data_IF_607169050182
#
_entry.id   IF_607169050182
#
_cell.length_a   1.000
_cell.length_b   1.000
_cell.length_c   1.000
_cell.angle_alpha   90.00
_cell.angle_beta   90.00
_cell.angle_gamma   90.00
#
_symmetry.space_group_name_H-M   'P 1'
#
loop_
_entity.id
_entity.type
_entity.pdbx_description
1 polymer ?
#
# COMPACT_ATOMS: atom_id res chain seq x y z
N UNK A 1 11.33 10.29 39.62
CA UNK A 1 10.51 9.18 39.41
C UNK A 1 11.46 8.76 38.06
N UNK A 2 11.74 7.65 38.25
CA UNK A 2 12.45 6.61 37.19
C UNK A 2 11.50 6.47 35.79
N UNK A 3 12.36 6.06 34.87
CA UNK A 3 12.42 6.41 33.48
C UNK A 3 11.30 4.69 33.55
N UNK A 4 11.56 3.87 33.82
CA UNK A 4 10.61 3.13 33.93
C UNK A 4 9.32 3.18 34.72
N UNK A 5 9.17 3.83 35.88
CA UNK A 5 7.92 4.37 36.32
C UNK A 5 7.02 5.43 35.61
N UNK A 6 7.56 5.82 34.76
CA UNK A 6 7.39 6.73 33.84
C UNK A 6 6.53 5.91 32.95
N UNK A 7 7.25 5.14 32.03
CA UNK A 7 6.57 4.88 30.98
C UNK A 7 5.54 3.44 31.57
N UNK A 8 5.69 2.88 32.78
CA UNK A 8 4.55 2.08 33.26
C UNK A 8 3.03 3.18 33.13
N UNK A 9 3.16 4.21 33.68
CA UNK A 9 2.15 5.22 34.08
C UNK A 9 1.56 5.50 32.70
N UNK A 10 2.79 6.00 31.35
CA UNK A 10 2.36 6.60 30.37
C UNK A 10 1.07 5.29 29.74
N UNK A 11 1.76 4.13 29.88
CA UNK A 11 1.09 2.57 29.36
C UNK A 11 -0.26 2.87 30.01
N UNK A 12 -0.10 2.65 31.31
CA UNK A 12 -1.86 3.24 32.06
C UNK A 12 -2.76 3.91 31.48
N UNK A 13 -2.01 4.88 31.30
CA UNK A 13 -3.07 5.76 30.92
C UNK A 13 -3.77 5.89 29.35
N UNK A 14 -2.72 5.60 28.74
CA UNK A 14 -2.78 4.71 27.38
C UNK A 14 -4.09 3.60 27.22
N UNK A 15 -3.62 3.16 28.06
CA UNK A 15 -4.42 1.76 28.06
C UNK A 15 -6.09 2.12 28.81
N UNK A 16 -6.02 3.06 29.58
CA UNK A 16 -7.28 3.34 30.27
C UNK A 16 -8.01 4.80 29.15
N UNK A 17 -7.35 5.59 28.19
CA UNK A 17 -7.57 6.18 27.12
C UNK A 17 -8.50 5.46 25.92
N UNK A 18 -7.82 4.18 25.18
CA UNK A 18 -7.76 3.66 24.53
C UNK A 18 -9.37 3.08 25.00
N UNK A 19 -9.51 1.80 26.27
CA UNK A 19 -11.04 1.63 26.75
C UNK A 19 -11.98 2.44 26.18
N UNK A 20 -11.63 4.17 27.02
CA UNK A 20 -13.02 5.15 27.01
C UNK A 20 -13.38 5.89 25.41
N UNK A 21 -12.22 5.49 24.68
CA UNK A 21 -12.51 5.82 22.92
C UNK A 21 -12.82 4.58 21.69
N UNK A 22 -12.40 3.62 22.81
CA UNK A 22 -13.42 2.19 22.14
C UNK A 22 -14.80 2.36 22.00
N UNK A 23 -15.49 3.52 23.01
CA UNK A 23 -16.68 4.17 22.39
C UNK A 23 -17.41 4.40 21.62
N UNK A 24 -16.27 5.10 21.21
CA UNK A 24 -16.36 5.88 19.62
C UNK A 24 -16.07 5.36 18.37
N UNK A 25 -15.91 4.13 18.37
CA UNK A 25 -15.61 2.97 17.41
C UNK A 25 -17.22 2.54 17.03
N UNK A 26 -17.84 3.10 15.99
CA UNK A 26 -18.84 2.62 15.92
C UNK A 26 -19.44 2.37 14.44
N UNK A 27 -18.15 2.09 13.66
CA UNK A 27 -18.08 1.65 12.04
C UNK A 27 -17.53 -0.29 12.30
N UNK A 28 -17.99 -0.73 11.56
CA UNK A 28 -17.78 -2.41 11.30
C UNK A 28 -16.34 -1.64 10.84
N UNK A 29 -15.75 -2.42 10.81
CA UNK A 29 -14.16 -2.43 9.55
C UNK A 29 -14.97 -2.98 8.06
N UNK A 30 -15.22 -3.61 7.96
CA UNK A 30 -16.61 -4.16 6.74
C UNK A 30 -17.17 -2.92 5.73
N UNK A 31 -17.72 -2.31 7.12
CA UNK A 31 -18.36 -0.91 6.67
C UNK A 31 -17.59 0.26 6.04
N UNK A 32 -16.38 0.63 6.66
CA UNK A 32 -15.31 1.68 6.20
C UNK A 32 -15.05 1.83 4.55
N UNK A 33 -14.70 2.97 4.07
CA UNK A 33 -14.49 3.26 2.33
C UNK A 33 -13.53 2.83 2.06
N UNK A 34 -12.38 2.55 2.80
CA UNK A 34 -11.16 1.66 2.05
C UNK A 34 -11.57 0.40 2.13
N UNK A 35 -11.74 -0.53 2.97
CA UNK A 35 -12.62 -1.78 2.47
C UNK A 35 -13.60 -2.13 1.34
N UNK A 36 -14.31 -1.16 1.53
CA UNK A 36 -15.34 -1.11 0.55
C UNK A 36 -14.93 -0.82 -0.89
N UNK A 37 -13.94 -0.19 -0.69
CA UNK A 37 -12.71 -0.11 -2.26
C UNK A 37 -11.79 -1.24 -2.71
N UNK A 38 -11.75 -2.10 -2.06
CA UNK A 38 -10.98 -3.26 -2.14
C UNK A 38 -12.02 -4.52 -2.55
N UNK A 39 -12.80 -4.01 -1.88
CA UNK A 39 -14.46 -5.19 -2.28
C UNK A 39 -14.69 -4.94 -3.89
N UNK A 40 -15.19 -3.61 -4.26
CA UNK A 40 -15.47 -2.58 -5.39
C UNK A 40 -14.45 -3.20 -6.81
N UNK A 41 -13.24 -2.89 -6.34
CA UNK A 41 -12.00 -3.92 -7.03
C UNK A 41 -11.87 -5.29 -7.34
N UNK A 42 -12.51 -5.66 -5.64
CA UNK A 42 -12.50 -7.40 -6.41
C UNK A 42 -13.49 -7.56 -7.28
N UNK A 43 -14.70 -7.02 -7.09
CA UNK A 43 -15.51 -7.34 -7.93
C UNK A 43 -15.57 -7.08 -9.39
N UNK A 44 -15.01 -6.02 -9.84
CA UNK A 44 -14.18 -5.98 -10.96
C UNK A 44 -13.35 -7.05 -11.86
N UNK A 45 -12.65 -7.93 -10.85
CA UNK A 45 -11.95 -8.87 -11.41
C UNK A 45 -12.68 -9.81 -11.33
N UNK A 46 -13.35 -10.39 -10.59
CA UNK A 46 -14.27 -11.20 -10.63
C UNK A 46 -15.84 -11.50 -11.79
N UNK A 47 -15.81 -10.74 -12.38
CA UNK A 47 -17.08 -10.46 -13.21
C UNK A 47 -16.33 -10.62 -14.36
N UNK A 48 -14.70 -10.29 -14.47
CA UNK A 48 -13.87 -10.29 -15.96
C UNK A 48 -13.93 -11.97 -16.74
N UNK A 49 -13.53 -11.66 -17.86
CA UNK A 49 -13.65 -12.95 -18.49
C UNK A 49 -12.28 -13.32 -18.57
N UNK A 50 -11.81 -14.64 -17.51
CA UNK A 50 -10.30 -15.32 -17.58
C UNK A 50 -9.55 -13.93 -16.95
N UNK A 51 -9.71 -12.95 -16.07
CA UNK A 51 -8.37 -11.91 -15.74
C UNK A 51 -7.32 -12.61 -15.38
N UNK A 52 -6.31 -12.03 -15.90
CA UNK A 52 -4.76 -12.37 -15.40
C UNK A 52 -4.67 -10.96 -14.50
N UNK A 53 -4.23 -11.38 -13.31
CA UNK A 53 -4.25 -10.98 -12.32
C UNK A 53 -2.58 -10.62 -11.67
N UNK A 54 -2.15 -9.33 -11.27
CA UNK A 54 -0.87 -9.62 -10.68
C UNK A 54 -1.01 -8.79 -8.89
N UNK A 55 -0.27 -9.90 -8.39
CA UNK A 55 -0.07 -8.87 -6.61
C UNK A 55 0.94 -8.71 -6.69
N UNK A 56 1.34 -7.08 -6.10
CA UNK A 56 2.63 -6.69 -5.69
C UNK A 56 3.13 -6.45 -4.30
N UNK A 57 4.17 -7.47 -3.60
CA UNK A 57 4.08 -7.86 -2.08
C UNK A 57 3.58 -8.75 -1.80
N UNK A 58 3.61 -10.12 -2.75
CA UNK A 58 2.69 -11.58 -1.97
C UNK A 58 3.27 -11.87 -1.00
N UNK A 59 4.50 -11.48 -1.09
CA UNK A 59 5.07 -12.36 0.41
C UNK A 59 4.52 -12.63 1.61
N UNK A 60 3.26 -11.54 1.58
CA UNK A 60 2.13 -11.18 2.78
C UNK A 60 3.19 -11.46 4.37
N UNK A 61 4.39 -10.62 4.75
CA UNK A 61 4.35 -10.75 6.29
C UNK A 61 3.75 -10.70 7.33
N UNK A 62 2.21 -9.97 7.60
CA UNK A 62 1.28 -9.86 8.51
C UNK A 62 0.38 -10.62 8.59
N UNK A 63 0.02 -11.70 7.74
CA UNK A 63 -0.58 -12.47 7.67
C UNK A 63 -0.47 -13.49 6.60
N UNK A 64 -0.99 -15.08 7.39
CA UNK A 64 -0.83 -16.44 6.81
C UNK A 64 -1.97 -16.61 5.77
N UNK A 65 -1.97 -16.02 4.84
CA UNK A 65 -3.03 -16.86 3.57
C UNK A 65 -2.32 -16.00 2.30
N UNK A 66 -2.87 -17.00 1.72
CA UNK A 66 -2.70 -16.23 -0.29
C UNK A 66 -3.41 -15.64 -0.38
N UNK A 67 -2.91 -14.69 -0.89
CA UNK A 67 -3.59 -13.54 -2.05
C UNK A 67 -4.89 -14.31 -2.85
N UNK A 68 -4.53 -15.33 -3.49
CA UNK A 68 -5.22 -16.15 -4.55
C UNK A 68 -6.34 -15.79 -3.93
N UNK A 69 -6.75 -16.49 -2.38
CA UNK A 69 -7.83 -16.52 -1.58
C UNK A 69 -8.92 -15.21 -2.15
N UNK A 70 -8.16 -14.01 -2.28
CA UNK A 70 -9.52 -12.79 -2.65
C UNK A 70 -10.24 -13.18 -3.72
N UNK A 71 -9.60 -13.43 -4.89
CA UNK A 71 -10.23 -13.77 -6.15
C UNK A 71 -10.60 -15.55 -6.53
N UNK A 72 -11.74 -15.47 -6.23
CA UNK A 72 -11.77 -17.33 -6.02
C UNK A 72 -12.59 -17.72 -7.78
N UNK A 73 -11.60 -18.68 -8.22
CA UNK A 73 -11.98 -18.97 -9.38
C UNK A 73 -11.02 -18.11 -10.77
N UNK A 74 -9.97 -17.30 -10.13
CA UNK A 74 -9.19 -16.83 -10.70
C UNK A 74 -7.92 -17.63 -11.56
N UNK A 75 -7.80 -17.74 -12.39
CA UNK A 75 -6.57 -18.94 -12.32
C UNK A 75 -5.43 -18.87 -12.76
N UNK A 76 -5.79 -17.45 -13.94
CA UNK A 76 -3.94 -16.61 -13.97
C UNK A 76 -3.74 -15.54 -13.20
N UNK A 77 -3.34 -16.14 -12.16
CA UNK A 77 -2.57 -14.89 -10.66
C UNK A 77 -1.10 -15.54 -10.63
N UNK A 78 -0.55 -14.44 -10.59
CA UNK A 78 0.76 -13.85 -10.56
C UNK A 78 1.25 -13.11 -9.07
N UNK A 79 1.77 -13.84 -8.03
CA UNK A 79 2.22 -13.22 -6.45
C UNK A 79 3.62 -12.57 -6.90
N UNK A 80 4.23 -10.93 -7.42
CA UNK A 80 5.26 -10.91 -6.89
C UNK A 80 6.01 -10.11 -5.70
N UNK A 81 7.51 -10.25 -5.42
CA UNK A 81 7.94 -9.47 -4.03
C UNK A 81 9.04 -9.61 -4.34
N UNK A 82 9.69 -8.73 -3.77
CA UNK A 82 11.28 -8.43 -3.54
C UNK A 82 11.98 -9.42 -2.82
N UNK A 83 11.59 -10.16 -2.75
CA UNK A 83 12.22 -11.72 -1.61
C UNK A 83 11.41 -12.59 -1.83
N UNK A 84 11.72 -13.96 -2.13
CA UNK A 84 11.16 -15.22 -2.15
C UNK A 84 10.56 -15.64 -0.54
N UNK A 85 9.39 -15.83 -1.29
CA UNK A 85 8.22 -15.88 0.02
C UNK A 85 7.50 -17.55 -0.50
N UNK A 86 6.28 -18.14 0.29
CA UNK A 86 5.53 -19.06 0.41
C UNK A 86 4.33 -19.34 -0.67
N UNK A 87 3.96 -17.46 -0.84
CA UNK A 87 3.08 -17.11 -2.42
C UNK A 87 3.57 -15.90 -2.77
N UNK A 88 4.99 -16.27 -3.20
CA UNK A 88 5.27 -15.40 -4.77
C UNK A 88 5.75 -16.77 -5.45
N UNK A 89 5.46 -16.27 -6.78
CA UNK A 89 5.91 -16.77 -7.76
C UNK A 89 6.59 -15.94 -8.83
N UNK A 90 6.98 -15.09 -8.68
CA UNK A 90 8.36 -14.09 -9.59
C UNK A 90 8.91 -13.59 -8.11
N UNK A 91 10.17 -13.58 -8.29
CA UNK A 91 11.15 -12.50 -7.62
C UNK A 91 11.47 -11.47 -7.94
N UNK A 92 11.03 -9.94 -7.78
CA UNK A 92 11.32 -9.35 -8.64
C UNK A 92 11.01 -7.80 -7.77
N UNK A 93 11.65 -6.34 -8.25
CA UNK A 93 11.81 -5.62 -7.99
C UNK A 93 10.37 -4.52 -8.82
N UNK A 94 9.64 -3.79 -8.24
CA UNK A 94 8.72 -3.37 -8.49
C UNK A 94 9.11 -2.35 -9.59
N UNK A 95 10.16 -1.72 -9.18
CA UNK A 95 10.56 -0.72 -9.95
C UNK A 95 11.20 -1.22 -11.34
N UNK A 96 10.79 -2.50 -11.72
CA UNK A 96 11.31 -3.28 -12.57
C UNK A 96 10.36 -3.98 -13.84
N UNK A 97 9.22 -4.04 -13.29
CA UNK A 97 8.57 -5.08 -13.63
C UNK A 97 8.15 -5.48 -15.17
N UNK A 98 8.58 -4.06 -16.01
CA UNK A 98 8.77 -4.58 -17.31
C UNK A 98 9.34 -5.65 -17.65
N UNK A 99 10.68 -5.49 -17.27
CA UNK A 99 11.40 -6.81 -17.63
C UNK A 99 11.36 -8.08 -16.75
N UNK A 100 11.07 -7.87 -16.01
CA UNK A 100 10.52 -9.26 -15.22
C UNK A 100 9.41 -9.81 -15.51
N UNK A 101 8.39 -9.00 -16.88
CA UNK A 101 7.19 -9.73 -17.48
C UNK A 101 7.46 -9.07 -18.86
N UNK A 102 8.06 -9.59 -19.99
CA UNK A 102 8.64 -8.66 -20.74
C UNK A 102 7.26 -8.99 -21.82
N UNK A 103 6.83 -9.85 -21.57
CA UNK A 103 5.44 -10.49 -23.07
C UNK A 103 4.13 -10.62 -22.00
N UNK A 104 4.15 -10.51 -20.74
CA UNK A 104 2.93 -10.88 -20.17
C UNK A 104 2.04 -9.95 -19.85
N UNK A 105 1.07 -9.81 -19.64
CA UNK A 105 0.06 -8.33 -19.69
C UNK A 105 -1.05 -9.00 -18.61
N UNK A 106 -1.29 -8.19 -18.13
CA UNK A 106 -2.19 -8.43 -16.58
C UNK A 106 -3.25 -7.27 -17.27
N UNK A 107 -4.92 -7.82 -16.85
CA UNK A 107 -5.94 -7.11 -17.05
C UNK A 107 -5.98 -6.45 -15.70
N UNK A 108 -5.60 -6.54 -14.53
CA UNK A 108 -5.40 -6.21 -12.86
C UNK A 108 -4.26 -6.12 -12.45
N UNK A 109 -3.89 -5.33 -11.67
CA UNK A 109 -2.42 -5.08 -10.96
C UNK A 109 -3.12 -4.76 -9.27
N UNK A 110 -2.57 -4.89 -8.71
CA UNK A 110 -3.06 -4.86 -6.48
C UNK A 110 -1.89 -4.91 -6.26
N UNK A 111 -2.02 -4.04 -5.22
CA UNK A 111 -0.60 -3.48 -3.99
C UNK A 111 -1.40 -2.99 -2.64
N UNK A 112 -1.47 -3.90 -1.55
CA UNK A 112 -1.42 -3.70 0.03
C UNK A 112 -0.56 -2.63 0.55
N UNK A 113 -0.14 -1.92 1.14
CA UNK A 113 0.80 -1.73 2.04
C UNK A 113 2.29 -2.20 1.85
N UNK A 114 2.69 -1.48 0.18
CA UNK A 114 4.36 -1.75 -0.29
C UNK A 114 4.41 -0.16 -0.58
N UNK A 115 3.02 0.54 -1.45
CA UNK A 115 4.05 1.94 -2.07
C UNK A 115 4.77 2.81 -1.11
N UNK A 116 3.86 2.57 0.03
CA UNK A 116 5.19 3.32 1.04
C UNK A 116 6.26 3.12 1.82
N UNK A 117 6.62 1.54 1.00
CA UNK A 117 8.33 1.47 0.82
C UNK A 117 8.69 1.27 -0.16
N UNK A 118 8.40 2.02 -1.06
CA UNK A 118 8.77 2.00 -2.57
C UNK A 118 9.92 3.01 -2.97
N UNK A 119 11.09 3.32 -2.90
CA UNK A 119 12.22 4.37 -3.22
C UNK A 119 11.28 5.71 -3.84
N UNK A 120 11.09 4.88 -5.20
CA UNK A 120 10.89 5.68 -6.48
C UNK A 120 9.14 5.01 -6.41
N UNK A 121 8.06 5.54 -6.34
CA UNK A 121 6.88 5.20 -6.30
C UNK A 121 5.84 5.42 -7.56
N UNK A 122 6.43 6.48 -8.29
CA UNK A 122 6.39 6.76 -9.49
C UNK A 122 6.80 5.84 -10.99
N UNK A 123 8.23 5.51 -10.60
CA UNK A 123 8.72 4.54 -11.27
C UNK A 123 8.09 3.04 -11.33
N UNK A 124 7.44 2.85 -10.13
CA UNK A 124 6.19 1.59 -9.87
C UNK A 124 5.32 1.76 -10.64
N UNK A 125 4.55 2.99 -10.64
CA UNK A 125 2.99 3.51 -11.31
C UNK A 125 3.34 3.04 -13.17
N UNK A 126 4.64 3.74 -13.55
CA UNK A 126 5.28 3.59 -14.78
C UNK A 126 5.50 1.83 -15.34
N UNK A 127 6.53 1.47 -14.35
CA UNK A 127 6.18 -0.05 -14.82
C UNK A 127 4.86 -1.08 -14.23
N UNK A 128 3.72 -0.41 -13.87
CA UNK A 128 2.72 -1.02 -13.38
C UNK A 128 2.16 -0.57 -15.35
N UNK A 129 2.38 0.24 -15.60
CA UNK A 129 1.85 0.50 -16.88
C UNK A 129 2.18 -0.34 -17.80
N UNK A 130 3.26 -0.44 -18.31
CA UNK A 130 4.34 -1.31 -19.06
C UNK A 130 3.68 -2.59 -19.27
N UNK A 131 3.16 -3.41 -17.61
CA UNK A 131 2.76 -4.97 -17.48
C UNK A 131 1.20 -4.62 -17.97
N UNK A 132 0.46 -4.07 -17.98
CA UNK A 132 -1.15 -3.52 -17.80
C UNK A 132 -1.12 -3.17 -19.23
N UNK A 133 -2.25 -4.60 -19.62
CA UNK A 133 -3.35 -4.19 -21.17
C UNK A 133 -4.12 -3.27 -21.04
N UNK A 134 -4.14 -2.45 -22.20
CA UNK A 134 -5.09 -1.28 -22.71
C UNK A 134 -6.51 -1.27 -21.75
N UNK A 135 -6.75 -0.84 -20.87
CA UNK A 135 -8.13 -0.47 -20.43
C UNK A 135 -7.89 -1.47 -18.96
N UNK A 136 -7.43 -1.91 -18.95
CA UNK A 136 -6.78 -2.74 -17.38
C UNK A 136 -6.29 -1.82 -16.11
N UNK A 137 -6.54 -1.96 -15.24
CA UNK A 137 -7.01 -1.06 -13.55
C UNK A 137 -5.63 -1.69 -12.90
N UNK A 138 -5.48 -0.43 -12.12
CA UNK A 138 -4.62 -1.22 -10.75
C UNK A 138 -5.22 -0.62 -9.60
N UNK A 139 -5.28 -1.27 -8.26
CA UNK A 139 -5.35 -1.01 -6.79
C UNK A 139 -4.16 -0.58 -6.30
N UNK A 140 -4.73 0.11 -5.84
CA UNK A 140 -3.10 0.49 -4.75
C UNK A 140 -3.76 0.83 -3.37
N UNK A 141 -3.33 0.18 -2.32
CA UNK A 141 -4.12 0.64 -0.74
C UNK A 141 -2.70 0.69 0.09
N UNK A 142 -2.67 1.88 0.59
CA UNK A 142 -1.03 2.87 1.84
C UNK A 142 -1.64 3.01 2.60
N UNK A 143 -0.99 4.17 3.21
CA UNK A 143 -1.15 4.88 4.16
C UNK A 143 -1.03 6.07 4.31
N UNK A 144 -1.91 7.11 4.76
CA UNK A 144 -1.83 8.50 4.75
C UNK A 144 -1.17 8.80 6.45
N UNK A 145 -1.44 8.08 7.20
CA UNK A 145 -0.78 8.05 8.62
C UNK A 145 -0.60 6.75 9.15
N UNK A 146 0.71 6.00 9.56
CA UNK A 146 0.72 5.42 10.18
C UNK A 146 2.18 5.73 10.71
N UNK A 147 2.75 4.62 11.87
CA UNK A 147 4.06 4.53 12.86
C UNK A 147 5.42 4.08 11.11
N UNK A 148 6.30 5.01 12.06
CA UNK A 148 7.31 3.73 11.17
C UNK A 148 7.66 2.44 11.24
N UNK A 149 7.79 1.88 10.23
CA UNK A 149 7.88 0.20 10.55
C UNK A 149 8.55 0.10 9.20
N UNK A 150 9.12 -1.41 9.29
CA UNK A 150 10.20 -2.10 8.74
C UNK A 150 11.79 -1.08 7.74
N UNK A 151 11.91 0.12 8.57
CA UNK A 151 13.20 0.37 8.54
C UNK A 151 14.32 -0.59 8.33
N UNK A 152 15.51 0.46 7.07
CA UNK A 152 14.90 1.61 6.02
C UNK A 152 14.37 2.12 5.55
N UNK A 153 13.81 1.19 5.26
CA UNK A 153 12.70 1.46 3.93
C UNK A 153 10.97 1.50 3.73
N UNK A 154 11.00 2.37 4.77
CA UNK A 154 9.69 3.15 5.17
C UNK A 154 9.72 4.85 4.53
N UNK A 155 9.69 5.35 3.39
CA UNK A 155 9.68 6.47 2.77
C UNK A 155 8.81 7.32 2.93
N UNK A 156 7.40 6.71 2.25
CA UNK A 156 6.32 7.93 2.04
C UNK A 156 4.62 7.67 3.07
N UNK A 157 4.08 8.80 3.11
CA UNK A 157 2.96 8.98 3.89
C UNK A 157 2.24 9.33 2.36
N UNK A 158 0.96 8.66 1.97
CA UNK A 158 -0.11 9.28 0.56
C UNK A 158 -0.96 9.74 1.48
N UNK A 159 -1.16 10.99 0.91
CA UNK A 159 -2.74 11.94 0.89
C UNK A 159 -3.22 11.76 -0.57
N UNK A 160 -4.74 12.22 -0.54
CA UNK A 160 -5.67 11.88 -1.40
C UNK A 160 -5.61 12.15 -2.70
N UNK A 161 -4.44 13.57 -3.09
CA UNK A 161 -4.20 14.12 -4.10
C UNK A 161 -3.24 13.39 -4.66
N UNK A 162 -2.27 12.66 -3.90
CA UNK A 162 -0.87 12.08 -4.29
C UNK A 162 -1.30 10.99 -5.37
N UNK A 163 -2.79 10.44 -5.19
CA UNK A 163 -3.12 9.41 -6.37
C UNK A 163 -2.85 10.16 -7.51
N UNK A 164 -3.13 11.37 -7.76
CA UNK A 164 -2.86 12.08 -9.46
C UNK A 164 -1.79 12.47 -9.52
N UNK A 165 -0.69 12.75 -8.37
CA UNK A 165 0.88 12.41 -9.18
C UNK A 165 1.41 11.47 -9.46
N UNK A 166 0.74 9.87 -9.15
CA UNK A 166 0.92 8.87 -9.58
C UNK A 166 0.76 8.12 -10.89
N UNK A 167 -0.86 8.54 -10.89
CA UNK A 167 -1.55 8.19 -11.92
C UNK A 167 -2.27 9.77 -12.44
N UNK A 168 -2.03 9.46 -13.71
CA UNK A 168 -1.95 10.91 -14.43
C UNK A 168 -1.81 10.08 -16.03
N UNK A 169 -2.34 11.45 -16.88
CA UNK A 169 -2.04 10.99 -18.08
C UNK A 169 -0.32 11.02 -18.67
N UNK A 170 0.47 11.93 -18.10
CA UNK A 170 1.36 11.24 -18.24
C UNK A 170 2.14 10.38 -18.27
N UNK A 171 1.43 9.47 -16.63
CA UNK A 171 1.90 8.05 -16.39
C UNK A 171 0.62 7.19 -17.31
N UNK A 172 -0.15 8.11 -18.30
CA UNK A 172 -1.04 7.14 -18.89
C UNK A 172 -2.28 6.46 -18.45
N UNK A 173 -2.30 6.88 -17.19
CA UNK A 173 -3.58 6.50 -16.25
C UNK A 173 -4.60 7.73 -16.38
N UNK A 174 -5.67 7.45 -15.88
CA UNK A 174 -6.81 7.92 -15.32
C UNK A 174 -6.86 7.31 -13.86
N UNK A 175 -7.53 8.73 -12.82
CA UNK A 175 -8.08 7.48 -11.42
C UNK A 175 -9.24 7.68 -11.51
N UNK A 176 -9.89 6.26 -11.28
CA UNK A 176 -10.71 5.87 -11.58
C UNK A 176 -11.95 6.60 -10.24
N UNK A 177 -11.07 6.11 -9.05
CA UNK A 177 -11.45 6.64 -7.99
C UNK A 177 -10.59 6.13 -6.73
N UNK A 178 -10.27 7.46 -5.50
CA UNK A 178 -9.90 7.56 -4.72
C UNK A 178 -10.93 7.79 -3.18
N UNK A 179 -10.16 6.36 -2.12
CA UNK A 179 -10.88 6.89 -1.15
C UNK A 179 -9.66 7.24 0.08
N UNK A 180 -10.32 7.35 1.28
CA UNK A 180 -9.52 7.48 2.44
C UNK A 180 -10.07 6.93 3.79
N UNK A 181 -9.92 6.34 4.38
CA UNK A 181 -10.70 5.50 5.26
C UNK A 181 -9.54 4.95 6.39
N UNK A 182 -10.31 4.40 7.63
CA UNK A 182 -9.99 4.13 9.15
C UNK A 182 -9.76 5.19 9.76
N UNK A 183 -10.54 5.95 10.28
CA UNK A 183 -10.48 7.29 10.53
C UNK A 183 -10.25 7.02 12.35
N UNK A 184 -8.90 8.08 12.02
CA UNK A 184 -8.30 8.80 13.73
C UNK A 184 -7.95 9.87 14.00
N UNK A 185 -7.26 9.45 14.85
CA UNK A 185 -7.64 10.95 15.75
C UNK A 185 -5.79 11.25 16.84
N UNK A 186 -4.58 12.34 16.06
CA UNK A 186 -3.78 12.03 16.39
C UNK A 186 -3.85 13.02 18.10
N UNK A 187 -3.14 12.79 19.05
CA UNK A 187 -2.65 13.19 20.20
C UNK A 187 -1.04 13.74 19.98
N UNK A 188 -0.54 15.33 20.11
CA UNK A 188 0.41 15.40 20.58
C UNK A 188 1.07 15.18 22.18
N UNK A 189 1.98 14.64 22.33
CA UNK A 189 2.96 13.99 23.64
C UNK A 189 3.82 15.45 23.79
N UNK A 190 4.02 16.55 23.03
CA UNK A 190 4.39 17.39 23.36
C UNK A 190 3.73 18.76 23.24
N UNK A 191 3.76 20.03 24.28
CA UNK A 191 3.06 20.98 24.64
C UNK A 191 3.35 22.04 23.02
N UNK A 192 3.20 22.17 21.94
CA UNK A 192 3.47 22.98 21.22
C UNK A 192 2.06 23.73 20.48
N UNK A 193 2.12 24.86 20.44
CA UNK A 193 0.77 25.29 20.26
C UNK A 193 0.36 25.11 18.56
N UNK A 194 1.33 24.89 17.70
CA UNK A 194 0.48 24.26 16.36
C UNK A 194 -0.25 22.59 16.68
N UNK A 195 0.57 22.16 17.28
CA UNK A 195 0.37 20.27 17.54
C UNK A 195 -0.74 20.27 18.53
N UNK A 196 -1.43 21.23 19.38
CA UNK A 196 -2.18 20.96 20.63
C UNK A 196 -3.81 20.84 20.27
N UNK A 197 -3.95 20.92 19.15
CA UNK A 197 -5.26 20.59 18.91
C UNK A 197 -5.55 19.36 17.65
N UNK A 198 -4.67 19.04 17.50
CA UNK A 198 -4.23 17.83 16.17
C UNK A 198 -5.76 16.46 16.55
N UNK A 199 -5.69 16.92 17.94
CA UNK A 199 -6.94 15.36 18.20
C UNK A 199 -8.33 16.26 18.17
N UNK A 200 -8.85 17.12 17.40
CA UNK A 200 -10.06 17.56 17.36
C UNK A 200 -10.03 17.40 15.72
N UNK A 201 -9.16 17.05 14.57
CA UNK A 201 -9.08 16.98 13.51
C UNK A 201 -9.26 15.63 12.84
N UNK A 202 -10.12 15.06 12.22
CA UNK A 202 -10.34 13.63 12.19
C UNK A 202 -8.59 13.80 10.68
N UNK A 203 -7.97 12.16 11.39
CA UNK A 203 -7.24 12.36 10.29
C UNK A 203 -7.96 10.50 9.67
N UNK A 204 -6.71 9.48 8.45
CA UNK A 204 -7.66 8.95 8.06
C UNK A 204 -5.98 7.51 7.63
N UNK A 205 -6.28 6.70 8.56
CA UNK A 205 -4.85 5.61 8.31
C UNK A 205 -4.72 4.21 7.26
N UNK A 206 -5.68 4.70 6.18
CA UNK A 206 -5.82 3.93 4.75
C UNK A 206 -5.99 4.84 3.94
N UNK A 207 -5.17 5.17 3.06
CA UNK A 207 -6.13 5.42 1.55
C UNK A 207 -5.89 4.36 0.49
N UNK A 208 -7.16 4.41 -0.66
CA UNK A 208 -7.17 3.32 -1.91
C UNK A 208 -7.22 4.01 -2.77
N UNK A 209 -6.65 3.37 -3.83
CA UNK A 209 -6.67 4.19 -5.05
C UNK A 209 -7.25 3.37 -6.31
N UNK A 210 -7.71 3.27 -7.28
CA UNK A 210 -8.60 2.61 -8.14
C UNK A 210 -7.57 3.71 -9.81
N UNK A 211 -6.99 2.81 -10.49
CA UNK A 211 -6.97 3.67 -11.65
C UNK A 211 -6.77 3.08 -12.69
N UNK A 212 -6.87 3.66 -14.01
CA UNK A 212 -7.09 2.22 -15.32
C UNK A 212 -5.92 2.88 -16.10
N UNK A 213 -5.87 1.87 -16.84
CA UNK A 213 -4.67 2.27 -18.23
C UNK A 213 -5.37 2.70 -19.11
N UNK A 214 -5.15 3.93 -19.59
CA UNK A 214 -5.66 5.08 -21.20
C UNK A 214 -4.95 5.04 -21.90
N UNK A 215 -3.53 4.57 -21.80
CA UNK A 215 -2.69 5.01 -22.61
C UNK A 215 -1.23 4.08 -22.14
N UNK A 216 -0.05 4.30 -23.04
CA UNK A 216 1.19 3.79 -22.70
C UNK A 216 1.86 5.52 -21.92
N UNK A 217 2.67 5.61 -21.09
CA UNK A 217 3.01 6.72 -20.47
C UNK A 217 4.15 7.22 -21.32
N UNK A 218 4.04 8.62 -20.94
CA UNK A 218 4.87 9.36 -22.07
C UNK A 218 6.34 8.79 -21.94
N UNK A 219 7.40 8.05 -22.68
CA UNK A 219 8.58 7.62 -22.64
C UNK A 219 9.57 9.31 -22.88
N UNK A 220 8.86 10.04 -23.39
CA UNK A 220 9.95 11.39 -24.00
C UNK A 220 10.25 12.31 -22.59
N UNK A 221 8.74 12.64 -22.12
CA UNK A 221 8.39 13.32 -21.31
C UNK A 221 9.29 12.86 -19.30
N UNK A 222 8.39 11.25 -19.46
CA UNK A 222 8.75 10.73 -18.40
C UNK A 222 10.32 9.77 -18.60
N UNK A 223 11.46 10.05 -18.07
CA UNK A 223 12.90 8.90 -18.36
C UNK A 223 13.35 8.91 -17.10
N UNK A 224 13.06 7.66 -16.21
CA UNK A 224 13.70 7.67 -14.65
C UNK A 224 14.04 6.02 -15.03
N UNK A 225 15.51 5.91 -15.09
CA UNK A 225 16.24 4.43 -15.46
C UNK A 225 16.82 4.59 -13.92
N UNK A 226 16.60 5.43 -12.69
CA UNK A 226 17.16 5.17 -11.69
C UNK A 226 16.48 3.48 -11.12
N UNK A 227 16.95 2.77 -10.36
CA UNK A 227 16.64 1.37 -9.44
C UNK A 227 16.92 1.98 -7.88
N UNK A 228 16.68 1.36 -6.93
CA UNK A 228 17.27 1.37 -5.25
C UNK A 228 18.82 1.30 -5.60
N UNK A 229 19.13 0.35 -6.17
CA UNK A 229 20.45 0.22 -6.09
C UNK A 229 21.33 1.10 -6.51
N UNK A 230 21.09 1.97 -7.09
CA UNK A 230 22.16 2.93 -7.56
C UNK A 230 22.09 4.07 -6.64
N UNK A 231 21.04 3.89 -5.73
CA UNK A 231 21.09 5.27 -4.26
C UNK A 231 21.28 4.63 -2.76
N UNK A 232 21.12 3.43 -2.49
CA UNK A 232 21.42 3.02 -1.70
C UNK A 232 21.92 0.88 -1.67
N UNK A 233 22.84 0.57 -0.84
CA UNK A 233 23.32 -0.53 -0.80
C UNK A 233 22.51 -1.51 0.48
N UNK A 234 21.06 -1.37 0.44
CA UNK A 234 20.45 -2.04 1.34
C UNK A 234 19.33 -2.42 0.79
N UNK A 235 18.61 -3.82 1.21
CA UNK A 235 17.86 -4.41 0.48
C UNK A 235 16.40 -3.66 1.65
N UNK A 236 15.30 -3.87 0.88
CA UNK A 236 13.86 -4.14 2.20
C UNK A 236 14.12 -5.06 2.86
N UNK A 237 13.96 -4.88 3.86
CA UNK A 237 14.42 -5.85 5.41
C UNK A 237 13.38 -6.88 5.31
N UNK A 238 14.47 -7.84 5.68
CA UNK A 238 13.68 -9.33 5.81
C UNK A 238 13.14 -9.57 7.29
N UNK A 239 11.98 -10.01 7.60
CA UNK A 239 11.33 -10.33 9.15
C UNK A 239 12.41 -10.69 9.62
N UNK A 240 12.42 -9.61 11.07
CA UNK A 240 12.71 -10.48 11.80
C UNK A 240 12.88 -12.12 12.41
N UNK A 241 13.79 -13.47 12.32
CA UNK A 241 13.70 -14.14 12.71
C UNK A 241 12.98 -14.44 13.95
N UNK A 242 12.16 -15.28 14.09
CA UNK A 242 11.49 -15.04 15.72
C UNK A 242 12.30 -15.79 16.35
N UNK A 243 13.33 -15.26 17.65
CA UNK A 243 13.62 -16.20 18.30
C UNK A 243 13.13 -17.86 18.81
N UNK A 244 13.63 -19.16 18.38
CA UNK A 244 12.90 -20.25 18.92
C UNK A 244 12.74 -19.70 20.40
N UNK A 245 12.33 -20.44 20.90
CA UNK A 245 11.21 -20.26 22.32
C UNK A 245 11.41 -21.38 22.50
#
# INVERSE_FOLDING_TARGET
>A
MSARIRTALDQLVLRTANRLLGRLRRAKSGDDPYHRMFAQFRQMVLVAENPAVLEIGARNVSANHDGRDRFPGVSDYTGVDIHPGQYVDVVADAHQLGKAFPEKRFDFVYSISVFEHLMFPWKAAMEINEILKPGGHVFVATHPAWASHELPWDFWRYLHHSAHSLFNSVTGFEVVAVTEGLPARMFSLVRDPAAQYMHLFQMHQGIAIIAKKVSNYDRERLRWDLVPADVTDTLYPLPATKPAG
#
